data_IF_670782407954
#
_entry.id   IF_670782407954
#
_cell.length_a   1.000
_cell.length_b   1.000
_cell.length_c   1.000
_cell.angle_alpha   90.00
_cell.angle_beta   90.00
_cell.angle_gamma   90.00
#
_symmetry.space_group_name_H-M   'P 1'
#
loop_
_entity.id
_entity.type
_entity.pdbx_description
1 polymer ?
#
# COMPACT_ATOMS: atom_id res chain seq x y z
N UNK A 1 14.76 -14.22 24.74
CA UNK A 1 15.04 -12.79 23.52
C UNK A 1 14.50 -13.49 22.36
N UNK A 2 13.71 -13.35 21.25
CA UNK A 2 13.01 -13.13 20.10
C UNK A 2 13.95 -12.10 19.19
N UNK A 3 14.77 -12.87 18.71
CA UNK A 3 14.88 -12.52 17.66
C UNK A 3 14.43 -11.31 16.59
N UNK A 4 14.56 -10.39 16.43
CA UNK A 4 13.46 -9.75 15.73
C UNK A 4 13.26 -10.28 14.71
N UNK A 5 12.10 -10.26 13.67
CA UNK A 5 11.90 -11.20 12.42
C UNK A 5 12.87 -9.67 11.80
N UNK A 6 13.95 -10.26 10.79
CA UNK A 6 14.25 -9.27 9.62
C UNK A 6 13.10 -8.25 8.91
N UNK A 7 13.53 -7.48 8.78
CA UNK A 7 12.67 -6.18 8.19
C UNK A 7 12.61 -5.97 6.62
N UNK A 8 12.39 -6.14 5.45
CA UNK A 8 13.18 -5.48 4.34
C UNK A 8 11.64 -4.37 4.15
N UNK A 9 12.35 -2.96 4.28
CA UNK A 9 11.90 -1.95 3.30
C UNK A 9 11.46 -1.62 1.84
N UNK A 10 10.78 -1.79 1.15
CA UNK A 10 10.29 -1.56 -0.42
C UNK A 10 9.50 -1.16 -0.44
N UNK A 11 9.29 -0.92 -2.28
CA UNK A 11 7.54 -0.70 -2.69
C UNK A 11 6.85 -2.29 -2.82
N UNK A 12 5.71 -1.62 -2.92
CA UNK A 12 4.56 -2.71 -3.29
C UNK A 12 4.81 -3.20 -4.13
N UNK A 13 4.60 -4.20 -4.70
CA UNK A 13 4.44 -5.12 -6.11
C UNK A 13 2.66 -4.67 -6.45
N UNK A 14 2.12 -4.37 -7.43
CA UNK A 14 1.08 -4.74 -8.25
C UNK A 14 0.29 -6.07 -7.76
N UNK A 15 1.27 -6.84 -7.78
CA UNK A 15 0.72 -8.16 -7.16
C UNK A 15 0.53 -8.62 -5.80
N UNK A 16 1.22 -7.57 -5.16
CA UNK A 16 0.85 -8.21 -3.54
C UNK A 16 -0.25 -6.77 -2.81
N UNK A 17 -1.00 -6.58 -4.06
CA UNK A 17 -2.21 -5.56 -3.66
C UNK A 17 -3.11 -6.19 -2.30
N UNK A 18 -3.59 -7.22 -2.48
CA UNK A 18 -4.14 -8.32 -1.45
C UNK A 18 -3.67 -7.96 -0.02
N UNK A 19 -1.99 -7.82 0.49
CA UNK A 19 -1.76 -7.91 1.30
C UNK A 19 -1.92 -6.16 2.09
N UNK A 20 -2.04 -5.17 1.23
CA UNK A 20 -1.82 -3.73 1.31
C UNK A 20 -3.16 -3.79 1.95
N UNK A 21 -4.41 -4.26 1.05
CA UNK A 21 -6.13 -4.62 1.22
C UNK A 21 -6.29 -4.95 2.89
N UNK A 22 -5.67 -5.86 3.12
CA UNK A 22 -5.72 -6.45 4.56
C UNK A 22 -5.28 -5.90 5.39
N UNK A 23 -3.59 -5.17 5.10
CA UNK A 23 -3.75 -3.91 6.15
C UNK A 23 -4.01 -2.71 6.64
N UNK A 24 -5.07 -2.40 5.44
CA UNK A 24 -5.73 -1.15 5.40
C UNK A 24 -6.90 -1.36 6.37
N UNK A 25 -7.69 -2.83 5.93
CA UNK A 25 -8.78 -3.17 6.40
C UNK A 25 -8.32 -4.01 7.62
N UNK A 26 -7.09 -3.89 8.65
CA UNK A 26 -6.94 -4.25 9.65
C UNK A 26 -6.73 -3.13 10.71
N UNK A 27 -6.40 -1.89 10.03
CA UNK A 27 -6.26 -0.62 10.53
C UNK A 27 -7.79 0.81 10.65
N UNK A 28 -8.42 0.54 9.61
CA UNK A 28 -9.47 1.31 9.63
C UNK A 28 -11.17 0.42 9.63
N UNK A 29 -10.75 -0.76 9.26
CA UNK A 29 -12.41 -1.89 8.81
C UNK A 29 -12.64 -1.50 7.99
N UNK A 30 -13.61 -1.08 7.53
CA UNK A 30 -14.06 -0.55 6.22
C UNK A 30 -14.79 0.91 6.07
N UNK A 31 -14.00 1.53 7.05
CA UNK A 31 -13.92 3.12 7.15
C UNK A 31 -12.75 3.69 6.51
N UNK A 32 -12.19 3.06 5.70
CA UNK A 32 -11.01 4.02 5.03
C UNK A 32 -11.57 4.86 4.10
N UNK A 33 -11.31 6.12 3.77
CA UNK A 33 -12.18 7.28 3.02
C UNK A 33 -12.42 6.77 1.66
N UNK A 34 -11.33 5.98 0.97
CA UNK A 34 -11.44 5.78 -0.75
C UNK A 34 -11.87 4.05 -0.83
N UNK A 35 -13.16 3.99 -1.45
CA UNK A 35 -13.44 2.39 -1.32
C UNK A 35 -12.29 1.73 -2.22
N UNK A 36 -11.93 2.41 -3.37
CA UNK A 36 -11.08 1.87 -4.56
C UNK A 36 -9.59 0.93 -3.27
N UNK A 37 -10.07 1.19 -2.51
CA UNK A 37 -8.44 0.36 -1.62
C UNK A 37 -9.36 -0.74 -0.73
N UNK A 38 -10.22 -1.14 -1.17
CA UNK A 38 -11.26 -2.50 -0.90
C UNK A 38 -11.39 -3.46 -1.48
N UNK A 39 -10.91 -2.58 -2.98
CA UNK A 39 -11.09 -3.79 -4.67
C UNK A 39 -9.73 -3.91 -5.28
N UNK A 40 -9.35 -5.18 -4.95
CA UNK A 40 -7.80 -6.11 -5.19
C UNK A 40 -7.80 -5.48 -7.01
N UNK A 41 -8.33 -5.61 -8.00
CA UNK A 41 -7.96 -5.15 -9.12
C UNK A 41 -7.52 -3.40 -9.39
N UNK A 42 -8.40 -2.78 -8.66
CA UNK A 42 -8.18 -1.50 -8.51
C UNK A 42 -6.82 -0.87 -8.00
N UNK A 43 -6.65 -1.63 -6.44
CA UNK A 43 -5.25 -1.10 -6.00
C UNK A 43 -4.29 -1.86 -6.87
N UNK A 44 -4.54 -2.96 -7.51
CA UNK A 44 -3.32 -3.37 -8.42
C UNK A 44 -3.09 -2.63 -9.81
N UNK A 45 -3.99 -1.98 -10.02
CA UNK A 45 -3.83 -1.42 -11.22
C UNK A 45 -3.47 0.26 -11.05
N UNK A 46 -3.23 0.79 -10.02
CA UNK A 46 -2.86 2.16 -8.94
C UNK A 46 -1.65 1.52 -8.63
N UNK A 47 -0.91 0.81 -8.15
CA UNK A 47 0.48 0.32 -7.86
C UNK A 47 1.47 0.34 -9.38
N UNK A 48 0.52 -0.78 -10.07
CA UNK A 48 1.42 -0.83 -11.46
C UNK A 48 1.37 0.68 -12.19
N UNK A 49 0.11 1.24 -12.38
CA UNK A 49 0.42 2.73 -13.49
C UNK A 49 1.12 3.92 -12.26
N UNK A 50 1.72 3.48 -11.20
CA UNK A 50 2.75 4.45 -10.60
C UNK A 50 1.58 5.51 -10.03
N UNK A 51 0.14 5.41 -10.16
CA UNK A 51 -0.77 6.19 -9.56
C UNK A 51 -0.92 6.45 -7.84
N UNK A 52 -0.18 4.96 -7.35
CA UNK A 52 0.07 4.84 -5.97
C UNK A 52 1.47 4.24 -5.82
N UNK A 53 2.25 5.17 -4.90
CA UNK A 53 3.61 4.98 -4.88
C UNK A 53 3.54 3.94 -3.39
N UNK A 54 3.48 3.39 -2.83
CA UNK A 54 3.56 2.30 -1.41
C UNK A 54 4.65 1.61 -1.30
N UNK A 55 4.97 2.08 0.01
CA UNK A 55 6.22 1.73 0.56
C UNK A 55 5.93 0.69 1.89
N UNK A 56 6.45 -0.65 1.70
CA UNK A 56 5.51 -1.30 2.62
C UNK A 56 7.53 -1.89 3.29
N UNK A 57 7.10 -2.19 4.69
CA UNK A 57 7.79 -2.95 5.90
C UNK A 57 7.31 -4.59 5.37
N UNK A 58 8.43 -5.17 5.14
CA UNK A 58 7.53 -6.89 5.02
C UNK A 58 8.75 -7.63 6.10
N UNK A 59 8.24 -8.73 6.62
CA UNK A 59 8.80 -9.88 7.01
C UNK A 59 10.02 -10.61 6.53
N UNK A 60 10.83 -11.68 6.55
CA UNK A 60 11.67 -12.40 5.89
C UNK A 60 10.19 -13.51 5.73
N UNK A 61 8.77 -13.44 5.61
CA UNK A 61 7.80 -14.86 5.70
C UNK A 61 7.04 -13.89 4.75
N UNK A 62 7.22 -12.88 4.40
CA UNK A 62 6.56 -11.61 3.33
C UNK A 62 5.21 -11.42 3.81
N UNK A 63 5.46 -11.27 5.27
CA UNK A 63 3.95 -10.48 5.60
C UNK A 63 4.35 -8.84 5.80
N UNK A 64 3.40 -8.19 4.95
CA UNK A 64 2.94 -6.74 5.09
C UNK A 64 2.81 -6.20 6.35
N UNK A 65 3.86 -5.66 7.23
CA UNK A 65 3.53 -5.19 8.81
C UNK A 65 3.34 -3.65 8.62
N UNK A 66 3.46 -2.90 7.89
CA UNK A 66 3.53 -1.44 7.93
C UNK A 66 3.38 -0.78 6.08
N UNK A 67 2.92 0.61 6.16
CA UNK A 67 3.12 0.80 4.86
C UNK A 67 3.14 2.62 5.01
N UNK A 68 3.48 2.94 3.73
CA UNK A 68 3.36 4.52 3.63
C UNK A 68 2.85 4.54 2.08
N UNK A 69 1.75 5.26 2.10
CA UNK A 69 1.16 5.57 0.82
C UNK A 69 0.94 6.21 -0.15
N UNK A 70 1.77 7.23 -1.10
CA UNK A 70 1.19 8.67 -1.95
C UNK A 70 0.78 8.74 -3.23
N UNK A 71 -0.60 8.97 -3.26
CA UNK A 71 -1.36 9.06 -4.50
C UNK A 71 -1.04 10.11 -5.59
N UNK A 72 -0.68 9.94 -6.68
CA UNK A 72 -0.27 10.63 -7.83
C UNK A 72 -2.31 10.84 -8.46
N UNK A 73 -2.21 11.68 -9.02
CA UNK A 73 -3.35 11.81 -10.03
C UNK A 73 -3.54 11.99 -11.45
N UNK A 74 -1.88 11.84 -11.65
CA UNK A 74 -1.62 11.53 -13.14
C UNK A 74 -0.01 10.51 -13.00
N UNK A 75 -0.32 9.37 -13.99
CA UNK A 75 1.09 9.31 -14.29
C UNK A 75 1.98 10.04 -14.49
N UNK A 76 3.01 10.06 -13.68
CA UNK A 76 4.34 10.91 -14.39
C UNK A 76 3.78 12.38 -13.67
N UNK A 77 2.63 12.68 -12.83
CA UNK A 77 2.24 14.13 -12.29
C UNK A 77 3.21 14.27 -11.67
N UNK A 78 4.12 16.04 -11.44
CA UNK A 78 4.83 16.18 -10.34
C UNK A 78 4.78 16.99 -8.95
N UNK A 79 3.26 16.06 -8.72
CA UNK A 79 2.34 16.70 -7.47
C UNK A 79 2.23 15.92 -6.72
N UNK A 80 2.01 15.25 -5.67
CA UNK A 80 1.84 14.43 -5.27
C UNK A 80 0.39 14.61 -3.88
N UNK A 81 -0.41 13.81 -3.89
CA UNK A 81 -1.25 14.21 -3.56
C UNK A 81 -1.80 13.07 -1.82
N UNK A 82 -1.68 13.96 -0.48
CA UNK A 82 -1.82 13.29 0.69
C UNK A 82 -3.49 13.43 1.24
N UNK A 83 -4.15 13.51 0.39
CA UNK A 83 -5.41 12.88 0.58
C UNK A 83 -6.44 13.91 1.25
N UNK A 84 -6.38 15.12 0.83
CA UNK A 84 -7.37 16.38 1.41
C UNK A 84 -7.74 17.21 -0.07
N UNK A 85 -8.81 16.68 -0.41
CA UNK A 85 -9.65 17.40 -1.42
C UNK A 85 -11.43 17.06 -0.46
#
# INVERSE_FOLDING_TARGET
MSSGDDIAVRLVAPAEASLLIALIRSCYGETYVDPSFYHEPAVSELLASQRLHSIGAFTDAGQLVRHMGITARAHGGGTADAGMT
#
